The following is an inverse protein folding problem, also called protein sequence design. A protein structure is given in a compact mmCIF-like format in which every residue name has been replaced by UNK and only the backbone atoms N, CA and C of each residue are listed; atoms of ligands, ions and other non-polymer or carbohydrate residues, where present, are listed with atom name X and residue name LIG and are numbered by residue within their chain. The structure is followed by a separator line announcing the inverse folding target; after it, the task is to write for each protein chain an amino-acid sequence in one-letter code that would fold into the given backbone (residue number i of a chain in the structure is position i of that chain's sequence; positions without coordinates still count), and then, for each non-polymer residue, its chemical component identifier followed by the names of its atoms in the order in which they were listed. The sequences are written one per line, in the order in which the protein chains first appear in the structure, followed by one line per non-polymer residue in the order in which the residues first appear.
data_IF_133923125020
#
_entry.id   IF_133923125020
#
_cell.length_a   1.000
_cell.length_b   1.000
_cell.length_c   1.000
_cell.angle_alpha   90.00
_cell.angle_beta   90.00
_cell.angle_gamma   90.00
#
_symmetry.space_group_name_H-M   'P 1'
#
loop_
_entity.id
_entity.type
_entity.pdbx_description
1 polymer ?
#
# COMPACT_ATOMS: atom_id res chain seq x y z
N UNK A 1 -5.78 5.26 -0.44
CA UNK A 1 -5.93 4.03 -0.81
C UNK A 1 -7.32 3.52 -1.90
N UNK A 2 -7.45 3.07 -2.73
CA UNK A 2 -8.24 2.48 -3.38
C UNK A 2 -8.30 1.20 -3.94
N UNK A 3 -9.03 0.05 -4.33
CA UNK A 3 -8.92 -0.41 -4.78
C UNK A 3 -9.34 -0.55 -6.00
N UNK A 4 -9.57 0.36 -6.83
CA UNK A 4 -9.87 0.59 -8.33
C UNK A 4 -9.71 1.85 -8.68
N UNK A 5 -9.57 2.38 -10.09
CA UNK A 5 -9.66 3.39 -10.27
C UNK A 5 -10.71 4.22 -9.68
N UNK A 6 -10.61 5.99 -9.00
CA UNK A 6 -11.61 5.89 -8.83
C UNK A 6 -12.19 7.28 -9.16
N UNK A 7 -13.49 7.87 -8.94
CA UNK A 7 -13.88 9.58 -9.06
C UNK A 7 -13.68 10.23 -8.39
N UNK A 8 -14.38 11.39 -8.27
CA UNK A 8 -14.10 12.49 -7.32
C UNK A 8 -15.28 11.90 -5.95
N UNK A 9 -16.11 11.51 -6.05
CA UNK A 9 -17.01 11.40 -4.89
C UNK A 9 -17.11 9.87 -4.93
N UNK A 10 -16.16 9.05 -5.30
CA UNK A 10 -15.70 7.60 -4.95
C UNK A 10 -15.09 7.62 -3.64
N UNK A 11 -15.21 6.50 -2.81
CA UNK A 11 -14.70 6.55 -0.80
C UNK A 11 -13.17 6.07 -1.36
N UNK A 12 -12.64 6.58 -0.84
CA UNK A 12 -11.07 6.39 -0.73
C UNK A 12 -10.68 6.13 0.70
N UNK A 13 -9.68 5.30 1.19
CA UNK A 13 -9.23 5.00 2.37
C UNK A 13 -7.61 5.60 2.82
N UNK A 14 -8.40 6.88 3.77
CA UNK A 14 -6.74 7.34 3.83
C UNK A 14 -6.45 6.32 5.44
N UNK A 15 -4.98 5.60 5.65
CA UNK A 15 -4.72 4.92 6.40
C UNK A 15 -3.43 5.45 6.88
N UNK A 16 -3.23 5.25 8.05
CA UNK A 16 -2.12 5.88 9.06
C UNK A 16 -1.41 4.31 9.39
N UNK A 17 -0.34 3.79 9.03
CA UNK A 17 0.32 3.04 9.71
C UNK A 17 1.31 3.46 10.85
N UNK A 18 1.68 3.23 11.62
CA UNK A 18 2.41 3.49 12.81
C UNK A 18 3.21 2.35 13.05
N UNK A 19 4.47 1.73 13.83
CA UNK A 19 5.48 0.94 13.71
C UNK A 19 5.91 1.27 15.35
N UNK A 20 5.45 0.53 16.18
CA UNK A 20 6.08 0.80 17.83
C UNK A 20 5.97 -0.94 18.61
N UNK A 21 7.58 -0.74 18.89
CA UNK A 21 7.76 -2.17 19.42
C UNK A 21 7.71 -3.35 18.12
N UNK A 22 7.32 -3.10 17.36
CA UNK A 22 7.59 -4.45 16.55
C UNK A 22 6.18 -4.83 16.27
N UNK A 23 5.04 -3.82 16.57
CA UNK A 23 3.66 -4.12 16.32
C UNK A 23 3.87 -2.81 15.47
N UNK A 24 2.64 -3.16 14.38
CA UNK A 24 1.90 -2.43 13.23
C UNK A 24 0.62 -2.22 13.89
N UNK A 25 0.64 -0.87 14.08
CA UNK A 25 -0.67 -0.40 14.36
C UNK A 25 -1.40 0.67 13.02
N UNK A 26 -2.27 -0.23 12.65
CA UNK A 26 -3.36 0.56 11.34
C UNK A 26 -4.85 1.60 11.50
N UNK A 27 -4.67 2.58 11.34
CA UNK A 27 -6.09 3.28 11.40
C UNK A 27 -6.25 3.52 9.74
N UNK A 28 -8.05 3.81 9.62
CA UNK A 28 -8.44 3.93 8.48
C UNK A 28 -9.74 5.26 8.35
N UNK A 29 -9.13 5.68 7.79
CA UNK A 29 -10.86 6.65 7.53
C UNK A 29 -11.46 6.76 6.02
N UNK A 30 -12.51 6.60 5.60
CA UNK A 30 -13.15 6.46 4.26
C UNK A 30 -13.37 8.06 4.59
N UNK A 31 -12.96 7.86 3.04
CA UNK A 31 -13.73 9.87 2.58
C UNK A 31 -14.11 9.78 1.26
N UNK A 32 -14.67 10.52 0.64
CA UNK A 32 -14.78 10.63 -0.96
C UNK A 32 -13.64 11.11 -1.26
N UNK A 33 -12.69 10.91 -2.58
CA UNK A 33 -11.56 11.36 -2.90
C UNK A 33 -11.09 12.42 -3.27
N UNK A 34 -12.10 13.58 -3.36
CA UNK A 34 -12.02 14.68 -3.96
C UNK A 34 -11.60 15.51 -2.30
N UNK A 35 -12.31 15.22 -1.64
CA UNK A 35 -11.97 15.56 -0.30
C UNK A 35 -10.85 14.97 0.48
N UNK A 36 -10.44 14.22 0.34
CA UNK A 36 -9.03 13.56 0.53
C UNK A 36 -7.41 14.04 0.25
N UNK A 37 -7.82 14.10 -1.23
CA UNK A 37 -6.97 14.89 -2.23
C UNK A 37 -6.92 16.06 -1.32
N UNK A 38 -7.86 16.64 -1.69
CA UNK A 38 -8.21 18.55 -1.27
C UNK A 38 -7.18 18.64 0.17
N UNK A 39 -7.22 18.09 1.30
CA UNK A 39 -7.29 17.54 2.71
C UNK A 39 -5.38 17.25 2.54
N UNK A 40 -4.90 16.64 1.80
CA UNK A 40 -3.88 16.39 1.64
C UNK A 40 -2.77 17.60 0.51
N UNK A 41 -3.47 17.72 -0.02
CA UNK A 41 -2.61 19.06 -1.28
C UNK A 41 -2.70 20.38 -1.00
N UNK A 42 -4.13 20.60 -0.29
CA UNK A 42 -4.31 21.94 0.18
C UNK A 42 -3.99 22.45 1.87
N UNK A 43 -3.67 20.98 2.68
CA UNK A 43 -3.40 21.22 3.90
C UNK A 43 -4.44 21.57 4.99
N UNK A 44 -5.76 21.43 3.89
CA UNK A 44 -7.04 21.42 4.55
C UNK A 44 -7.44 20.89 6.06
N UNK A 45 -7.92 20.92 7.02
CA UNK A 45 -8.28 20.19 7.94
C UNK A 45 -9.24 18.56 7.17
N UNK A 46 -9.35 17.32 7.36
CA UNK A 46 -9.85 16.35 7.67
C UNK A 46 -11.65 16.46 7.99
N UNK A 47 -12.71 16.48 7.34
CA UNK A 47 -13.94 17.06 7.70
C UNK A 47 -14.52 16.41 8.82
N UNK A 48 -13.97 14.72 8.66
CA UNK A 48 -14.33 14.11 9.74
C UNK A 48 -13.72 14.55 11.33
N UNK A 49 -14.70 14.24 12.51
CA UNK A 49 -14.18 14.73 13.67
C UNK A 49 -14.14 13.39 14.57
N UNK A 50 -13.85 12.07 13.82
CA UNK A 50 -13.62 10.95 14.90
C UNK A 50 -12.10 10.98 15.33
N UNK A 51 -12.21 10.11 16.20
CA UNK A 51 -10.79 9.77 17.05
C UNK A 51 -9.38 9.37 16.04
N UNK A 52 -9.79 8.61 15.04
CA UNK A 52 -9.23 8.43 13.49
C UNK A 52 -8.40 9.78 13.21
N UNK A 53 -9.75 10.49 12.61
CA UNK A 53 -9.10 11.68 12.11
C UNK A 53 -8.45 12.39 12.79
N UNK A 54 -8.52 12.85 14.03
CA UNK A 54 -7.80 13.83 15.01
C UNK A 54 -6.46 13.01 14.91
N UNK A 55 -6.03 11.67 15.07
CA UNK A 55 -4.81 10.87 14.79
C UNK A 55 -3.98 11.50 13.49
N UNK A 56 -4.85 11.59 12.63
CA UNK A 56 -4.03 11.25 11.11
C UNK A 56 -3.61 12.92 11.56
N UNK A 57 -4.88 13.96 11.69
CA UNK A 57 -4.45 15.06 11.93
C UNK A 57 -3.45 15.46 12.57
N UNK A 58 -2.82 15.39 14.06
CA UNK A 58 -1.88 15.22 14.74
C UNK A 58 -0.53 14.74 14.05
N UNK A 59 -0.48 13.46 13.27
CA UNK A 59 0.71 12.69 12.64
C UNK A 59 1.02 14.03 11.47
N UNK A 60 0.21 14.86 10.55
CA UNK A 60 -0.06 15.79 9.72
C UNK A 60 0.91 17.16 10.53
N UNK A 61 0.00 17.35 11.66
CA UNK A 61 0.69 18.49 11.84
C UNK A 61 2.33 18.07 12.52
N UNK A 62 2.82 17.13 13.36
CA UNK A 62 4.30 16.98 13.23
C UNK A 62 5.24 16.74 12.38
N UNK A 63 4.32 16.02 11.30
CA UNK A 63 5.67 15.67 10.25
C UNK A 63 5.76 17.06 8.98
N UNK A 64 4.76 17.84 9.29
CA UNK A 64 5.05 19.75 8.59
C UNK A 64 4.54 19.57 6.94
N UNK A 65 5.85 18.54 6.36
CA UNK A 65 6.30 18.05 5.38
C UNK A 65 5.44 16.93 4.28
N UNK A 66 4.19 16.28 5.09
CA UNK A 66 3.72 15.44 4.39
C UNK A 66 3.25 15.77 3.24
N UNK A 67 3.71 15.16 2.14
CA UNK A 67 3.00 15.46 0.76
C UNK A 67 3.14 13.92 0.22
N UNK A 68 1.77 13.63 -1.02
CA UNK A 68 2.19 12.93 -1.67
C UNK A 68 3.53 12.42 -2.48
N UNK A 69 4.32 11.32 -1.68
CA UNK A 69 5.59 11.35 -2.49
C UNK A 69 5.73 9.98 -4.18
N UNK A 70 4.62 9.10 -3.74
CA UNK A 70 4.48 8.41 -5.00
C UNK A 70 3.10 7.44 -4.87
N UNK A 71 2.94 7.07 -5.80
CA UNK A 71 1.60 6.34 -6.48
C UNK A 71 2.14 4.81 -6.43
N UNK A 72 1.61 3.75 -6.25
CA UNK A 72 1.50 2.47 -6.23
C UNK A 72 0.24 1.67 -6.53
N UNK A 73 0.40 1.16 -7.77
CA UNK A 73 -0.38 0.15 -8.10
C UNK A 73 0.41 -2.06 -8.52
N UNK A 74 -1.13 -2.34 -8.18
CA UNK A 74 -0.83 -3.71 -8.34
C UNK A 74 -1.64 -3.98 -8.33
N UNK A 75 -2.05 -5.48 -9.17
CA UNK A 75 -3.17 -6.87 -9.13
C UNK A 75 -3.09 -7.64 -8.40
N UNK A 76 -3.99 -7.66 -7.14
CA UNK A 76 -3.97 -9.08 -6.29
C UNK A 76 -4.91 -9.88 -6.28
N UNK A 77 -4.92 -11.05 -6.72
CA UNK A 77 -5.55 -12.34 -5.88
C UNK A 77 -5.23 -12.70 -4.33
N UNK A 78 -6.43 -12.76 -3.77
CA UNK A 78 -6.64 -13.49 -2.58
C UNK A 78 -6.92 -14.08 -1.88
N UNK A 79 -6.94 -15.16 -1.39
CA UNK A 79 -6.82 -16.58 -1.23
C UNK A 79 -7.16 -16.73 0.50
N UNK A 80 -8.20 -17.16 0.85
CA UNK A 80 -8.73 -17.83 2.15
C UNK A 80 -8.80 -19.23 2.79
N UNK A 81 -8.57 -19.19 4.00
CA UNK A 81 -8.94 -20.58 4.42
C UNK A 81 -10.48 -21.11 4.68
N UNK A 82 -11.06 -22.66 4.23
CA UNK A 82 -12.02 -22.41 4.07
C UNK A 82 -12.55 -23.00 5.21
N UNK A 83 -11.40 -23.48 6.69
CA UNK A 83 -11.82 -23.78 7.54
C UNK A 83 -12.37 -22.57 8.57
N UNK A 84 -12.53 -21.20 8.17
CA UNK A 84 -12.57 -20.51 8.93
C UNK A 84 -11.46 -19.83 9.70
N UNK A 85 -10.29 -20.08 9.69
CA UNK A 85 -9.03 -19.74 10.23
C UNK A 85 -8.67 -18.39 9.60
N UNK A 86 -7.85 -17.59 10.05
CA UNK A 86 -7.22 -16.55 9.91
C UNK A 86 -5.84 -16.67 8.65
N UNK A 87 -5.47 -17.95 8.46
CA UNK A 87 -5.19 -18.24 7.37
C UNK A 87 -5.41 -17.10 5.93
N UNK A 88 -4.07 -16.71 5.22
CA UNK A 88 -4.58 -15.88 4.16
C UNK A 88 -3.37 -16.09 3.73
N UNK A 89 -3.35 -16.18 1.74
CA UNK A 89 -2.52 -15.35 1.37
C UNK A 89 -2.52 -14.85 -0.16
N UNK A 90 -2.08 -13.48 -0.17
CA UNK A 90 -2.59 -12.84 -1.30
C UNK A 90 -1.01 -12.86 -2.18
N UNK A 91 -1.69 -12.77 -3.59
CA UNK A 91 -0.35 -12.86 -4.57
C UNK A 91 -0.73 -11.52 -5.34
N UNK A 92 0.64 -10.64 -5.39
CA UNK A 92 0.63 -9.15 -6.10
C UNK A 92 1.02 -9.32 -6.95
N UNK A 93 0.61 -8.64 -8.18
CA UNK A 93 1.68 -8.88 -9.22
C UNK A 93 1.15 -7.54 -10.19
N UNK A 94 2.03 -7.18 -11.45
CA UNK A 94 1.86 -5.26 -12.13
C UNK A 94 2.08 -4.44 -10.67
N UNK A 95 3.23 -4.90 -10.30
CA UNK A 95 3.55 -3.77 -8.98
C UNK A 95 3.92 -2.65 -9.83
N UNK A 96 3.46 -1.73 -9.91
CA UNK A 96 4.10 -0.23 -10.85
C UNK A 96 4.04 1.15 -9.77
N UNK A 97 4.82 1.73 -9.53
CA UNK A 97 5.01 3.37 -9.27
C UNK A 97 5.74 4.01 -10.08
N UNK A 98 5.25 5.36 -9.36
CA UNK A 98 5.38 6.62 -10.25
C UNK A 98 5.36 7.53 -8.99
N UNK A 99 5.69 8.83 -9.55
CA UNK A 99 6.09 10.24 -8.69
C UNK A 99 5.48 11.19 -9.05
N UNK A 100 4.81 11.30 -10.47
CA UNK A 100 3.89 11.78 -10.92
C UNK A 100 2.38 11.67 -10.91
N UNK A 101 1.34 12.63 -11.76
CA UNK A 101 0.21 12.19 -11.66
C UNK A 101 -0.17 11.26 -10.41
N UNK A 102 -0.44 11.80 -9.54
CA UNK A 102 -0.41 10.85 -7.83
C UNK A 102 -2.01 10.82 -7.45
N UNK A 103 -2.74 11.16 -8.41
CA UNK A 103 -4.18 10.88 -8.44
C UNK A 103 -4.37 9.23 -8.71
N UNK A 104 -5.27 8.94 -7.71
CA UNK A 104 -6.45 7.71 -7.52
C UNK A 104 -7.20 6.91 -8.55
N UNK A 105 -7.42 7.95 -9.47
CA UNK A 105 -8.47 8.27 -10.23
C UNK A 105 -7.67 7.68 -11.66
N UNK A 106 -6.16 8.42 -12.13
CA UNK A 106 -5.63 8.28 -13.02
C UNK A 106 -5.45 6.70 -13.57
N UNK A 107 -5.06 6.98 -15.08
CA UNK A 107 -4.52 5.59 -15.61
C UNK A 107 -3.42 4.70 -14.54
N UNK A 108 -3.40 3.36 -14.97
CA UNK A 108 -2.45 2.54 -14.26
C UNK A 108 -1.30 2.25 -15.27
N UNK A 109 -0.13 3.16 -15.12
CA UNK A 109 1.48 3.35 -15.31
C UNK A 109 2.15 3.40 -14.51
N UNK A 110 3.11 3.13 -14.94
CA UNK A 110 4.43 3.58 -14.08
C UNK A 110 5.89 2.53 -14.64
N UNK A 111 6.70 3.13 -13.64
CA UNK A 111 8.07 1.92 -13.27
C UNK A 111 8.08 0.68 -12.87
N UNK A 112 7.81 -0.92 -13.06
CA UNK A 112 7.88 -1.82 -12.62
C UNK A 112 8.74 -2.01 -11.56
N UNK A 113 8.34 -2.58 -10.47
CA UNK A 113 8.71 -2.68 -8.76
C UNK A 113 9.40 -4.27 -8.80
N UNK A 114 8.66 -5.13 -9.78
CA UNK A 114 9.21 -6.95 -9.32
C UNK A 114 9.90 -6.80 -11.16
N UNK A 115 10.82 -7.50 -11.12
CA UNK A 115 11.13 -8.50 -12.79
C UNK A 115 10.17 -9.07 -13.22
N UNK A 116 10.18 -9.29 -14.41
CA UNK A 116 8.83 -9.65 -15.29
C UNK A 116 9.13 -10.91 -14.90
N UNK A 117 7.76 -11.61 -14.63
CA UNK A 117 7.29 -13.08 -14.38
C UNK A 117 7.55 -13.38 -12.80
N UNK A 118 7.76 -12.27 -12.10
CA UNK A 118 7.79 -12.21 -10.43
C UNK A 118 6.63 -12.25 -10.33
N UNK A 119 5.89 -12.77 -9.04
CA UNK A 119 5.19 -12.27 -7.89
C UNK A 119 5.86 -12.08 -6.86
N UNK A 120 4.58 -10.83 -5.68
CA UNK A 120 4.99 -10.91 -4.82
C UNK A 120 3.95 -12.10 -3.68
N UNK A 121 3.91 -13.03 -3.19
CA UNK A 121 3.67 -13.64 -2.30
C UNK A 121 3.42 -12.96 -0.41
N UNK A 122 2.41 -13.07 0.05
CA UNK A 122 2.30 -12.41 0.96
C UNK A 122 1.17 -13.33 1.77
N UNK A 123 1.84 -13.89 2.98
CA UNK A 123 1.34 -15.01 3.84
C UNK A 123 0.82 -14.77 5.19
N UNK A 124 -0.59 -14.26 5.51
CA UNK A 124 -0.63 -13.94 6.84
C UNK A 124 -1.53 -15.15 7.70
N UNK A 125 -1.14 -15.37 8.38
CA UNK A 125 -1.59 -16.24 9.61
C UNK A 125 -1.25 -15.44 11.25
N UNK A 126 -2.56 -15.55 12.51
CA UNK A 126 -2.01 -15.62 13.81
C UNK A 126 -1.65 -16.56 14.79
N UNK A 127 -1.63 -18.09 13.97
CA UNK A 127 -1.06 -19.22 14.08
C UNK A 127 -0.23 -19.57 13.52
N UNK A 128 0.22 -20.68 13.47
CA UNK A 128 1.09 -21.70 13.17
C UNK A 128 0.94 -21.01 11.70
N UNK A 129 1.74 -21.45 10.76
CA UNK A 129 1.93 -22.30 9.49
C UNK A 129 1.16 -23.36 9.32
N UNK A 130 0.15 -23.57 8.49
CA UNK A 130 -0.28 -25.02 8.09
C UNK A 130 1.14 -25.94 7.27
N UNK A 131 1.05 -26.97 8.35
CA UNK A 131 1.92 -28.01 7.57
C UNK A 131 2.08 -28.02 5.71
N UNK A 132 0.94 -27.90 5.22
CA UNK A 132 0.74 -28.53 3.78
C UNK A 132 2.00 -27.44 3.21
N UNK A 133 1.43 -25.87 3.73
CA UNK A 133 1.81 -24.78 3.28
C UNK A 133 3.52 -25.07 3.63
N UNK A 134 3.91 -24.97 4.62
CA UNK A 134 5.64 -25.37 5.24
C UNK A 134 5.97 -26.25 4.07
N UNK A 135 5.56 -26.76 4.20
CA UNK A 135 5.82 -28.34 2.71
C UNK A 135 6.23 -27.93 1.32
N UNK A 136 5.06 -27.65 0.86
CA UNK A 136 4.80 -26.79 -0.11
C UNK A 136 5.80 -25.57 -0.61
N UNK A 137 6.33 -24.23 0.62
CA UNK A 137 6.93 -23.70 0.09
C UNK A 137 8.80 -24.26 0.38
N UNK A 138 8.46 -25.15 1.06
CA UNK A 138 10.39 -26.22 1.09
C UNK A 138 10.27 -26.80 -0.47
N UNK A 139 9.65 -27.64 -0.12
CA UNK A 139 9.95 -28.39 -2.00
C UNK A 139 9.49 -27.40 -3.49
N UNK A 140 8.72 -26.16 -3.46
CA UNK A 140 8.94 -25.46 -4.29
C UNK A 140 10.82 -24.24 -4.04
N UNK A 141 11.07 -24.47 -3.17
CA UNK A 141 12.46 -23.36 -2.84
C UNK A 141 12.04 -22.18 -2.92
N UNK A 142 10.65 -21.84 -2.07
CA UNK A 142 10.34 -20.03 -1.90
C UNK A 142 10.65 -20.16 -0.72
N UNK A 143 11.60 -19.21 -0.15
CA UNK A 143 12.15 -18.75 1.16
C UNK A 143 11.28 -17.13 1.55
N UNK A 144 11.11 -16.82 2.55
CA UNK A 144 10.94 -15.57 3.15
C UNK A 144 11.76 -14.82 2.85
N UNK A 145 11.80 -13.60 2.26
CA UNK A 145 12.25 -12.34 2.18
C UNK A 145 11.89 -10.94 2.89
N UNK A 146 12.36 -9.92 2.75
CA UNK A 146 11.86 -8.58 3.65
C UNK A 146 11.58 -7.90 2.55
N UNK A 147 10.51 -7.33 2.20
CA UNK A 147 9.61 -6.90 0.95
C UNK A 147 9.01 -5.23 1.52
N UNK A 148 8.98 -4.54 0.96
CA UNK A 148 8.23 -3.13 1.41
C UNK A 148 8.18 -2.57 0.21
N UNK A 149 6.93 -2.38 -0.71
CA UNK A 149 6.61 -1.89 -1.93
C UNK A 149 6.95 -0.22 -1.73
N UNK A 150 6.60 0.34 -0.90
CA UNK A 150 6.99 1.96 -0.76
C UNK A 150 8.77 2.15 -0.64
N UNK A 151 9.43 1.09 0.19
CA UNK A 151 10.77 0.82 0.39
C UNK A 151 11.42 0.41 -1.06
N UNK A 152 10.87 -0.20 -1.62
CA UNK A 152 11.59 -0.72 -3.05
C UNK A 152 11.34 0.79 -4.33
N UNK A 153 10.32 0.89 -4.07
CA UNK A 153 9.53 2.27 -5.11
C UNK A 153 10.73 3.41 -4.25
N UNK A 154 11.07 3.67 -3.48
CA UNK A 154 11.79 4.72 -2.59
C UNK A 154 13.49 4.39 -2.98
N UNK A 155 13.92 3.04 -2.84
CA UNK A 155 15.44 2.83 -3.42
C UNK A 155 15.88 2.66 -4.95
N UNK A 156 14.34 2.64 -5.39
CA UNK A 156 14.48 2.81 -6.57
C UNK A 156 14.31 4.21 -7.30
N UNK A 157 13.76 5.15 -6.81
CA UNK A 157 13.67 6.41 -6.87
C UNK A 157 15.32 7.29 -6.83
N UNK A 158 16.10 6.39 -5.05
CA UNK A 158 17.23 6.73 -5.06
C UNK A 158 18.27 7.21 -6.20
N UNK A 159 18.28 5.58 -6.72
CA UNK A 159 19.34 5.19 -7.58
C UNK A 159 18.82 5.48 -8.82
N UNK A 160 18.09 5.58 -8.83
CA UNK A 160 17.48 6.20 -10.46
C UNK A 160 16.87 7.57 -11.02
N UNK A 161 17.42 8.36 -9.89
CA UNK A 161 17.24 9.95 -10.05
C UNK A 161 16.75 10.56 -11.18
N UNK A 162 17.29 10.21 -12.59
CA UNK A 162 17.31 10.82 -13.57
C UNK A 162 16.16 9.99 -14.54
N UNK A 163 15.25 9.07 -14.37
CA UNK A 163 14.08 8.49 -14.69
C UNK A 163 13.31 9.20 -15.47
N UNK A 164 12.80 10.55 -14.86
CA UNK A 164 11.55 11.24 -15.04
C UNK A 164 11.62 12.24 -16.35
N UNK A 165 12.64 12.51 -17.44
CA UNK A 165 12.65 13.32 -18.18
C UNK A 165 11.98 12.70 -19.62
N UNK A 166 11.77 11.39 -20.06
CA UNK A 166 11.29 11.13 -20.85
C UNK A 166 9.99 10.30 -21.10
N UNK A 167 8.75 10.93 -21.28
CA UNK A 167 7.34 10.35 -21.95
C UNK A 167 6.44 11.55 -21.96
#
# INVERSE_FOLDING_TARGET
RSYQAVGPEDPVFVELKKKFQSVVYKRRLVLPEQEAMTCFRRGTPLPAQSQIAREIEYFRAYYQSLHPAVFLSYEREAYYALDGSDFRVTLDENILYRQNDLWLGSNVYGHPLLRDGYTLMEVKTSGGFPLWMSHTLARLRVYQTSFSKYGAAYQHMMTNPGGLQDA
#
